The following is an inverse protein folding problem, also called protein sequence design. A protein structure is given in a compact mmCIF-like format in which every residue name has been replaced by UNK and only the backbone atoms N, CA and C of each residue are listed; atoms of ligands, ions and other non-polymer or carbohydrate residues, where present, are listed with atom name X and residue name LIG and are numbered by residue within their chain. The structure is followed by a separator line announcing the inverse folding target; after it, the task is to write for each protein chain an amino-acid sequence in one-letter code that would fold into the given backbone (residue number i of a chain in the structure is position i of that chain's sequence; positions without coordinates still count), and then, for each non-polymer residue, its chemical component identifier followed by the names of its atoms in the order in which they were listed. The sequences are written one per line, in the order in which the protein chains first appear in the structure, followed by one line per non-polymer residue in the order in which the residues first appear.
data_IF_365247215578
#
_entry.id   IF_365247215578
#
_cell.length_a   1.000
_cell.length_b   1.000
_cell.length_c   1.000
_cell.angle_alpha   90.00
_cell.angle_beta   90.00
_cell.angle_gamma   90.00
#
_symmetry.space_group_name_H-M   'P 1'
#
loop_
_entity.id
_entity.type
_entity.pdbx_description
1 polymer ?
#
# COMPACT_ATOMS: atom_id res chain seq x y z
N UNK A 1 6.55 16.44 19.15
CA UNK A 1 7.39 16.22 18.23
C UNK A 1 7.25 16.83 16.75
N UNK A 2 8.02 17.24 16.17
CA UNK A 2 7.53 17.32 14.68
C UNK A 2 7.79 16.44 14.11
N UNK A 3 6.27 16.73 13.11
CA UNK A 3 5.90 15.42 12.21
C UNK A 3 7.77 15.13 11.67
N UNK A 4 7.45 13.37 11.23
CA UNK A 4 8.26 12.75 10.44
C UNK A 4 8.58 13.10 9.01
N UNK A 5 9.19 13.27 8.32
CA UNK A 5 9.21 13.49 7.18
C UNK A 5 9.32 12.23 6.41
N UNK A 6 8.91 12.09 5.33
CA UNK A 6 9.00 11.04 4.44
C UNK A 6 10.59 10.55 4.19
N UNK A 7 11.44 11.11 3.87
CA UNK A 7 12.89 10.55 4.09
C UNK A 7 13.38 9.98 5.44
N UNK A 8 12.63 10.40 6.48
CA UNK A 8 12.90 10.12 7.67
C UNK A 8 12.03 8.34 8.11
N UNK A 9 11.52 8.21 7.15
CA UNK A 9 10.72 6.71 7.37
C UNK A 9 10.81 5.89 6.12
N UNK A 10 10.91 6.28 5.15
CA UNK A 10 11.32 5.80 3.95
C UNK A 10 12.85 6.15 3.06
N UNK A 11 13.45 5.07 2.80
CA UNK A 11 14.48 4.85 1.89
C UNK A 11 13.70 4.55 0.56
N UNK A 12 14.39 5.46 -0.38
CA UNK A 12 14.24 5.28 -1.47
C UNK A 12 14.99 5.41 -2.66
N UNK A 13 15.61 4.51 -3.46
CA UNK A 13 16.20 4.60 -4.13
C UNK A 13 15.88 3.81 -5.94
N UNK A 14 16.10 4.69 -6.66
CA UNK A 14 16.30 4.43 -8.14
C UNK A 14 17.51 4.62 -9.19
N UNK A 15 18.53 3.83 -9.56
CA UNK A 15 19.49 4.07 -10.57
C UNK A 15 19.45 4.80 -11.61
N UNK A 16 18.32 5.33 -12.21
CA UNK A 16 18.11 6.08 -13.60
C UNK A 16 17.10 7.28 -13.15
N UNK A 17 16.47 7.85 -13.84
CA UNK A 17 15.43 9.26 -14.59
C UNK A 17 14.01 8.07 -14.39
N UNK A 18 13.25 8.75 -14.08
CA UNK A 18 11.88 8.03 -14.33
C UNK A 18 10.78 9.38 -14.92
N UNK A 19 9.57 8.49 -15.22
CA UNK A 19 8.73 9.75 -15.95
C UNK A 19 7.35 9.42 -14.63
N UNK A 20 6.32 10.68 -14.36
CA UNK A 20 5.29 9.94 -13.33
C UNK A 20 4.52 11.36 -14.47
N UNK A 21 3.31 11.78 -14.16
CA UNK A 21 2.16 12.22 -13.71
C UNK A 21 2.32 13.40 -12.73
N UNK A 22 2.42 14.66 -12.71
CA UNK A 22 2.51 15.65 -11.61
C UNK A 22 1.07 15.97 -10.69
N UNK A 23 1.40 17.01 -10.14
CA UNK A 23 -0.40 17.40 -9.49
C UNK A 23 -1.01 18.18 -10.76
N UNK A 24 0.15 19.05 -11.74
CA UNK A 24 -0.84 19.75 -12.54
C UNK A 24 -1.53 19.07 -13.55
N UNK A 25 -1.57 17.34 -13.60
CA UNK A 25 -2.03 16.69 -14.85
C UNK A 25 -0.57 16.24 -15.60
N UNK A 26 0.53 16.55 -15.57
CA UNK A 26 1.30 16.95 -16.68
C UNK A 26 2.43 15.67 -16.27
N UNK A 27 3.11 14.72 -17.75
CA UNK A 27 4.18 14.02 -17.52
C UNK A 27 5.09 15.11 -17.26
N UNK A 28 5.76 14.38 -16.42
CA UNK A 28 7.49 15.38 -16.10
C UNK A 28 8.43 14.10 -15.89
N UNK A 29 9.94 14.30 -15.95
CA UNK A 29 11.08 13.09 -15.98
C UNK A 29 11.51 13.83 -14.53
N UNK A 30 11.55 12.41 -13.48
CA UNK A 30 11.93 13.21 -12.20
C UNK A 30 13.40 11.88 -12.47
N UNK A 31 14.69 12.66 -11.29
CA UNK A 31 15.77 12.20 -11.31
C UNK A 31 16.33 10.81 -10.63
N UNK A 32 16.97 10.46 -10.50
CA UNK A 32 17.64 9.30 -9.70
C UNK A 32 16.69 9.31 -8.31
N UNK A 33 16.76 7.99 -7.02
CA UNK A 33 16.14 8.37 -5.80
C UNK A 33 15.22 9.16 -5.60
N UNK A 34 14.60 9.82 -6.80
CA UNK A 34 13.04 10.59 -6.29
C UNK A 34 12.23 9.64 -6.33
N UNK A 35 11.45 9.78 -5.03
CA UNK A 35 10.17 8.79 -5.26
C UNK A 35 9.14 9.74 -5.98
N UNK A 36 8.22 9.35 -6.54
CA UNK A 36 7.33 9.45 -7.76
C UNK A 36 6.15 9.33 -7.47
N UNK A 37 5.19 10.47 -6.75
CA UNK A 37 4.19 10.87 -6.40
C UNK A 37 3.37 10.82 -7.59
N UNK A 38 2.19 9.80 -8.35
CA UNK A 38 1.98 9.99 -9.18
C UNK A 38 0.02 10.70 -9.44
N UNK A 39 0.11 11.12 -10.33
CA UNK A 39 -1.55 12.11 -10.42
C UNK A 39 -2.59 11.62 -11.20
N UNK A 40 -3.91 11.58 -11.26
CA UNK A 40 -4.65 11.40 -12.44
C UNK A 40 -4.53 12.74 -13.43
N UNK A 41 -4.18 12.30 -14.54
CA UNK A 41 -3.81 13.37 -15.62
C UNK A 41 -4.85 14.22 -15.80
N UNK A 42 -6.17 14.02 -15.68
CA UNK A 42 -7.44 14.71 -15.85
C UNK A 42 -8.41 15.77 -14.88
N UNK A 43 -8.27 14.81 -13.53
CA UNK A 43 -9.02 15.11 -12.31
C UNK A 43 -7.79 15.58 -11.21
N UNK A 44 -6.02 15.31 -11.92
CA UNK A 44 -5.45 15.80 -10.72
C UNK A 44 -5.27 15.37 -9.79
N UNK A 45 -6.66 14.21 -9.55
CA UNK A 45 -6.35 13.81 -8.00
C UNK A 45 -5.11 12.71 -7.87
N UNK A 46 -4.23 12.73 -6.69
CA UNK A 46 -3.34 12.27 -6.33
C UNK A 46 -3.39 10.56 -5.98
N UNK A 47 -2.98 9.95 -6.34
CA UNK A 47 -2.92 8.46 -7.46
C UNK A 47 -2.15 7.85 -5.37
N UNK A 48 -1.17 7.96 -5.58
CA UNK A 48 0.19 7.40 -4.58
C UNK A 48 1.79 7.40 -5.07
N UNK A 49 2.32 6.60 -4.26
CA UNK A 49 3.57 6.38 -4.47
C UNK A 49 3.36 5.41 -5.83
N UNK A 50 4.24 5.90 -7.01
CA UNK A 50 3.89 4.84 -8.37
C UNK A 50 5.24 4.13 -7.54
N UNK A 51 5.11 2.65 -7.80
CA UNK A 51 6.41 1.45 -8.08
C UNK A 51 6.32 0.70 -8.94
N UNK A 52 7.09 0.76 -10.25
CA UNK A 52 7.57 -0.31 -11.28
C UNK A 52 8.91 -0.58 -11.57
N UNK A 53 8.99 -1.78 -12.50
CA UNK A 53 9.90 -2.88 -12.72
C UNK A 53 11.15 -1.89 -13.16
N UNK A 54 12.26 -2.30 -13.82
CA UNK A 54 13.08 -1.99 -14.63
C UNK A 54 12.48 -2.06 -15.87
N UNK A 55 12.11 -0.71 -16.61
CA UNK A 55 12.04 -0.55 -18.17
C UNK A 55 11.90 0.37 -18.98
N UNK A 56 11.21 1.07 -19.61
CA UNK A 56 11.50 2.42 -20.63
C UNK A 56 10.40 2.74 -20.11
N UNK A 57 11.04 4.19 -19.84
CA UNK A 57 10.45 5.63 -20.09
C UNK A 57 10.00 5.93 -21.38
N UNK A 58 9.13 6.77 -21.05
CA UNK A 58 8.08 7.66 -22.39
C UNK A 58 9.07 7.82 -23.41
N UNK A 59 10.48 8.42 -23.07
CA UNK A 59 11.20 9.23 -24.00
C UNK A 59 11.94 8.13 -24.77
N UNK A 60 12.08 6.82 -23.93
CA UNK A 60 12.36 5.37 -24.89
C UNK A 60 13.79 5.37 -24.05
N UNK A 61 14.00 6.26 -23.21
CA UNK A 61 15.18 5.63 -22.16
C UNK A 61 14.99 5.09 -21.18
N UNK A 62 15.81 3.61 -20.95
CA UNK A 62 15.84 2.71 -20.03
C UNK A 62 15.55 3.57 -18.65
N UNK A 63 14.68 2.76 -17.69
CA UNK A 63 14.37 2.57 -16.56
C UNK A 63 14.52 1.88 -15.54
N UNK A 64 15.18 2.17 -14.47
CA UNK A 64 15.82 0.78 -13.48
C UNK A 64 14.41 0.63 -12.46
N UNK A 65 14.21 -0.37 -11.67
CA UNK A 65 13.45 -0.39 -10.83
C UNK A 65 13.25 0.27 -9.33
N UNK A 66 11.98 0.44 -9.18
CA UNK A 66 11.95 1.29 -7.56
C UNK A 66 12.03 0.72 -6.68
N UNK A 67 13.25 1.53 -5.85
CA UNK A 67 13.12 0.34 -4.32
C UNK A 67 12.50 1.38 -3.14
N UNK A 68 11.73 0.56 -2.82
CA UNK A 68 10.93 1.62 -1.57
C UNK A 68 11.14 0.74 0.01
N UNK A 69 11.92 1.02 1.13
CA UNK A 69 12.03 0.11 2.17
C UNK A 69 11.63 1.26 3.18
N UNK A 70 11.07 0.96 4.22
CA UNK A 70 11.09 1.43 5.85
C UNK A 70 11.80 1.95 6.79
N UNK A 71 12.60 2.86 6.63
CA UNK A 71 14.00 2.98 8.01
C UNK A 71 13.31 2.49 9.30
N UNK A 72 13.46 0.77 9.26
CA UNK A 72 13.43 0.31 11.09
C UNK A 72 13.97 1.01 11.86
N UNK A 73 13.77 1.43 13.21
CA UNK A 73 14.28 1.85 13.73
C UNK A 73 13.33 1.65 14.95
N UNK A 74 14.23 0.92 16.59
CA UNK A 74 13.21 0.95 17.74
C UNK A 74 12.37 1.87 18.39
N UNK A 75 12.61 2.90 17.96
CA UNK A 75 11.75 3.73 18.67
C UNK A 75 10.41 3.67 18.58
N UNK A 76 9.86 3.40 17.48
CA UNK A 76 8.84 3.43 16.51
C UNK A 76 7.91 1.98 15.75
N UNK A 77 9.27 0.91 16.03
CA UNK A 77 8.92 -0.27 15.17
C UNK A 77 9.25 -1.32 16.19
N UNK A 78 8.40 -2.42 16.63
CA UNK A 78 8.03 -3.34 17.22
C UNK A 78 8.08 -4.47 16.69
N UNK A 79 8.71 -5.52 15.81
CA UNK A 79 8.35 -6.51 15.70
C UNK A 79 7.20 -7.43 16.36
N UNK A 80 7.25 -7.38 17.76
CA UNK A 80 6.53 -8.18 18.42
C UNK A 80 5.09 -7.97 18.82
N UNK A 81 5.06 -6.63 17.94
CA UNK A 81 3.50 -5.93 18.41
C UNK A 81 3.51 -4.84 17.21
N UNK A 82 2.96 -5.41 16.00
CA UNK A 82 3.09 -4.04 14.80
C UNK A 82 1.71 -4.16 13.66
N UNK A 83 1.07 -4.14 13.19
CA UNK A 83 0.23 -3.97 12.50
C UNK A 83 0.24 -3.17 11.36
N UNK A 84 0.31 -3.53 10.17
CA UNK A 84 0.66 -2.57 8.75
C UNK A 84 -0.63 -3.04 7.63
N UNK A 85 -1.34 -1.65 7.86
CA UNK A 85 -1.86 -1.34 6.75
C UNK A 85 -1.79 -0.70 5.64
N UNK A 86 -2.08 -1.53 4.53
CA UNK A 86 -1.76 -1.40 2.79
C UNK A 86 -2.49 -1.04 1.86
N UNK A 87 -2.47 0.21 1.48
CA UNK A 87 -3.68 0.35 0.25
C UNK A 87 -3.16 0.51 -1.16
N UNK A 88 -3.32 -0.44 -2.00
CA UNK A 88 -2.29 -0.40 -3.13
C UNK A 88 -3.72 -0.52 -4.63
N UNK A 89 -3.22 0.00 -5.41
CA UNK A 89 -3.82 -0.19 -6.87
C UNK A 89 -3.34 -1.53 -7.77
N UNK A 90 -4.37 -2.42 -7.78
CA UNK A 90 -3.76 -3.23 -8.46
C UNK A 90 -3.74 -3.05 -10.17
N UNK A 91 -2.44 -3.84 -10.65
CA UNK A 91 -2.29 -2.92 -12.15
C UNK A 91 -2.29 -4.05 -13.26
N UNK A 92 -2.95 -5.47 -12.80
CA UNK A 92 -3.30 -6.51 -13.70
C UNK A 92 -2.66 -7.87 -13.38
N UNK A 93 -2.22 -8.66 -14.64
CA UNK A 93 -1.69 -9.83 -14.73
C UNK A 93 -0.37 -10.16 -14.51
N UNK A 94 0.38 -10.89 -14.03
CA UNK A 94 1.65 -10.97 -13.47
C UNK A 94 1.73 -11.57 -11.65
N UNK A 95 2.78 -11.16 -11.28
CA UNK A 95 3.02 -11.69 -10.40
C UNK A 95 3.63 -9.80 -9.63
N UNK A 96 2.99 -9.36 -8.46
CA UNK A 96 2.94 -8.11 -8.04
C UNK A 96 3.02 -8.35 -6.47
N UNK A 97 4.23 -7.51 -5.65
CA UNK A 97 4.35 -8.11 -4.52
C UNK A 97 3.88 -5.87 -4.12
N UNK A 98 3.16 -6.45 -2.93
CA UNK A 98 2.76 -5.09 -1.94
C UNK A 98 3.19 -4.98 -0.91
N UNK A 99 4.16 -6.03 -0.04
CA UNK A 99 4.16 -5.63 1.00
C UNK A 99 4.97 -6.74 1.48
N UNK A 100 6.60 -7.20 1.72
CA UNK A 100 7.39 -8.21 2.20
C UNK A 100 8.30 -7.75 3.50
N UNK A 101 8.42 -8.28 4.61
CA UNK A 101 8.53 -7.97 5.51
C UNK A 101 10.04 -9.71 5.40
N UNK A 102 11.17 -9.35 5.98
CA UNK A 102 12.05 -10.34 5.84
C UNK A 102 12.46 -10.70 7.11
N UNK A 103 12.70 -11.34 7.86
CA UNK A 103 12.87 -12.32 9.18
C UNK A 103 14.02 -13.15 9.37
N UNK A 104 14.92 -13.43 9.92
CA UNK A 104 15.67 -14.53 9.97
C UNK A 104 15.31 -15.94 10.05
N UNK A 105 13.85 -16.01 10.54
CA UNK A 105 13.05 -17.02 9.96
C UNK A 105 12.28 -17.23 9.04
N UNK A 106 11.82 -15.81 7.98
CA UNK A 106 11.02 -16.34 7.11
C UNK A 106 10.77 -14.83 6.51
N UNK A 107 10.62 -14.78 5.12
CA UNK A 107 10.20 -13.89 4.90
C UNK A 107 8.43 -13.88 4.63
N UNK A 108 7.73 -12.63 4.54
CA UNK A 108 6.78 -13.14 5.07
C UNK A 108 5.62 -12.02 4.31
N UNK A 109 4.39 -11.76 3.76
CA UNK A 109 3.99 -10.32 3.45
C UNK A 109 2.26 -10.87 2.51
N UNK A 110 2.41 -9.96 1.38
CA UNK A 110 1.54 -9.94 0.46
C UNK A 110 2.19 -9.67 -0.77
N UNK A 111 1.19 -10.31 -1.62
CA UNK A 111 1.23 -10.29 -3.13
C UNK A 111 0.19 -10.42 -3.96
N UNK A 112 0.24 -9.83 -4.88
CA UNK A 112 -1.55 -10.76 -6.25
C UNK A 112 -0.53 -11.20 -7.11
N UNK A 113 -0.98 -12.43 -7.53
CA UNK A 113 -0.94 -13.21 -8.51
C UNK A 113 -2.07 -13.48 -9.87
N UNK A 114 -2.30 -13.06 -10.52
CA UNK A 114 -3.02 -13.18 -11.72
C UNK A 114 -4.66 -12.59 -11.13
N UNK A 115 -4.52 -11.69 -10.49
CA UNK A 115 -5.88 -10.66 -9.67
C UNK A 115 -5.89 -11.66 -8.46
N UNK A 116 -5.42 -12.74 -8.09
CA UNK A 116 -5.30 -13.30 -6.60
C UNK A 116 -4.43 -13.03 -5.86
N UNK A 117 -5.02 -12.47 -4.70
CA UNK A 117 -4.64 -11.44 -2.91
C UNK A 117 -3.86 -13.26 -2.56
N UNK A 118 -2.36 -13.00 -2.44
CA UNK A 118 -1.76 -14.01 -1.43
C UNK A 118 -1.77 -13.25 -0.24
N UNK A 119 -1.52 -14.04 1.13
CA UNK A 119 -0.35 -13.37 1.83
C UNK A 119 0.37 -14.75 2.07
N UNK A 120 1.90 -14.80 2.81
CA UNK A 120 2.73 -15.64 2.25
C UNK A 120 3.91 -15.44 3.65
N UNK A 121 4.35 -16.64 3.91
CA UNK A 121 4.69 -17.20 5.40
C UNK A 121 5.69 -17.90 4.64
N UNK A 122 7.05 -17.35 4.03
CA UNK A 122 8.20 -18.53 3.41
C UNK A 122 7.77 -19.23 2.27
N UNK A 123 7.20 -20.37 2.01
CA UNK A 123 6.87 -21.01 0.83
C UNK A 123 5.61 -21.42 1.16
N UNK A 124 4.86 -20.92 2.27
CA UNK A 124 3.44 -21.25 2.38
C UNK A 124 2.64 -19.71 1.83
N UNK A 125 1.53 -20.14 0.86
CA UNK A 125 0.80 -19.28 0.75
C UNK A 125 -1.07 -19.59 0.80
N UNK A 126 -1.50 -18.34 1.22
CA UNK A 126 -2.33 -18.49 1.70
C UNK A 126 -3.82 -17.01 0.86
N UNK A 127 -4.27 -17.61 -0.24
CA UNK A 127 -5.00 -17.33 -0.56
C UNK A 127 -6.35 -16.20 0.31
N UNK A 128 -6.75 -15.08 -0.38
CA UNK A 128 -8.19 -14.50 -0.27
C UNK A 128 -8.95 -14.32 -1.25
N UNK A 129 -9.57 -12.87 -1.76
CA UNK A 129 -10.14 -13.17 -3.11
C UNK A 129 -9.46 -12.30 -3.92
N UNK A 130 -10.09 -11.75 -4.93
CA UNK A 130 -9.39 -11.43 -6.39
C UNK A 130 -9.19 -9.55 -6.15
N UNK A 131 -8.15 -9.11 -6.30
CA UNK A 131 -8.06 -7.35 -6.88
C UNK A 131 -8.90 -7.18 -8.17
N UNK A 132 -9.56 -6.36 -7.78
CA UNK A 132 -9.82 -5.89 -9.03
C UNK A 132 -8.86 -4.47 -10.03
N UNK A 133 -8.62 -4.40 -11.19
CA UNK A 133 -7.21 -3.92 -11.75
C UNK A 133 -8.13 -2.50 -11.69
N UNK A 134 -7.37 -1.40 -12.21
CA UNK A 134 -7.48 -0.03 -11.46
C UNK A 134 -8.21 0.24 -10.29
N UNK A 135 -8.69 -0.36 -9.19
CA UNK A 135 -9.07 -0.41 -7.91
C UNK A 135 -8.38 -0.79 -6.65
N UNK A 136 -8.29 0.39 -5.91
CA UNK A 136 -7.95 -0.03 -4.50
C UNK A 136 -7.89 -1.09 -3.94
N UNK A 137 -7.01 -1.64 -3.34
CA UNK A 137 -7.12 -2.69 -2.42
C UNK A 137 -6.60 -2.79 -1.04
N UNK A 138 -6.89 -2.88 -0.17
CA UNK A 138 -6.89 -3.29 1.47
C UNK A 138 -6.26 -4.22 2.14
N UNK A 139 -4.88 -4.48 2.07
CA UNK A 139 -4.53 -5.60 3.11
C UNK A 139 -3.53 -5.39 4.17
N UNK A 140 -4.07 -6.55 5.45
CA UNK A 140 -3.14 -6.21 6.54
C UNK A 140 -2.55 -7.06 6.84
N UNK A 141 -1.11 -6.87 7.35
CA UNK A 141 -0.11 -7.82 7.93
C UNK A 141 0.29 -7.32 9.40
N UNK A 142 -0.39 -8.50 10.39
CA UNK A 142 0.04 -7.89 11.89
C UNK A 142 0.80 -9.38 12.42
N UNK A 143 1.69 -8.53 13.48
CA UNK A 143 2.83 -9.22 14.15
C UNK A 143 2.47 -9.40 15.21
N UNK A 144 2.71 -10.51 16.27
CA UNK A 144 2.42 -10.49 17.94
C UNK A 144 3.05 -11.13 18.71
N UNK A 145 2.77 -11.78 19.70
CA UNK A 145 3.22 -12.10 20.57
C UNK A 145 2.42 -13.80 19.78
N UNK A 146 1.38 -13.75 19.77
CA UNK A 146 0.55 -14.96 18.88
C UNK A 146 0.68 -15.42 17.06
N UNK A 147 2.13 -14.97 16.89
CA UNK A 147 2.43 -14.89 15.75
C UNK A 147 2.24 -14.00 14.28
N UNK A 148 2.07 -14.52 13.59
CA UNK A 148 2.12 -13.39 11.69
C UNK A 148 0.41 -13.80 11.50
N UNK A 149 -0.52 -12.55 11.23
CA UNK A 149 -1.57 -12.50 10.32
C UNK A 149 -1.55 -11.55 9.33
N UNK A 150 -3.26 -12.31 7.97
CA UNK A 150 -2.98 -11.50 7.39
C UNK A 150 -4.53 -11.26 7.64
N UNK A 151 -5.12 -9.96 6.74
CA UNK A 151 -6.00 -9.75 6.67
C UNK A 151 -6.36 -8.74 5.32
N UNK A 152 -8.27 -9.36 4.56
CA UNK A 152 -8.48 -8.74 3.92
C UNK A 152 -9.90 -8.97 3.98
N UNK A 153 -10.57 -7.71 3.20
CA UNK A 153 -12.01 -7.61 2.70
C UNK A 153 -12.69 -8.49 4.43
N UNK A 154 -12.23 -8.22 5.45
CA UNK A 154 -13.02 -8.68 6.31
C UNK A 154 -12.61 -10.61 7.35
N UNK A 155 -11.64 -10.89 6.12
CA UNK A 155 -11.17 -12.34 6.14
C UNK A 155 -10.11 -12.51 7.01
N UNK A 156 -9.51 -13.04 7.37
CA UNK A 156 -8.04 -13.44 8.16
C UNK A 156 -7.43 -14.70 7.88
N UNK A 157 -5.85 -14.95 8.04
CA UNK A 157 -5.24 -15.79 7.57
C UNK A 157 -4.22 -16.11 8.88
N UNK A 158 -4.44 -16.79 9.84
CA UNK A 158 -3.12 -16.77 10.43
C UNK A 158 -1.61 -17.83 9.70
N UNK A 159 -1.06 -17.19 9.36
CA UNK A 159 -0.06 -17.83 8.62
C UNK A 159 1.33 -18.07 9.38
N UNK A 160 1.67 -17.84 10.94
CA UNK A 160 2.52 -18.76 11.45
C UNK A 160 2.35 -18.64 13.31
N UNK A 161 2.00 -18.74 13.80
CA UNK A 161 1.78 -19.51 15.44
C UNK A 161 3.00 -18.85 16.09
N UNK A 162 3.97 -18.85 15.49
CA UNK A 162 5.25 -18.39 15.74
C UNK A 162 5.50 -17.13 15.95
N UNK A 163 6.00 -16.29 17.17
CA UNK A 163 6.47 -14.37 17.54
C UNK A 163 7.51 -14.62 15.89
N UNK A 164 6.82 -13.58 15.54
CA UNK A 164 8.70 -12.84 14.70
C UNK A 164 9.42 -12.30 15.94
N UNK A 165 10.83 -12.73 16.32
CA UNK A 165 11.91 -12.02 17.17
C UNK A 165 12.02 -10.69 16.78
N UNK A 166 12.47 -10.64 15.18
CA UNK A 166 13.06 -9.90 14.64
C UNK A 166 12.38 -9.80 13.27
N UNK A 167 12.23 -8.56 12.74
CA UNK A 167 11.90 -8.19 11.42
C UNK A 167 13.26 -6.92 10.92
N UNK A 168 14.34 -7.53 9.69
CA UNK A 168 15.29 -6.69 9.52
C UNK A 168 15.19 -5.66 8.20
N UNK A 169 13.70 -6.23 7.61
CA UNK A 169 13.60 -5.33 5.93
C UNK A 169 12.52 -5.28 5.99
N UNK A 170 11.28 -4.17 5.62
CA UNK A 170 10.33 -3.93 5.38
C UNK A 170 10.14 -3.37 4.38
N UNK A 171 9.84 -3.53 2.77
CA UNK A 171 9.97 -3.53 1.44
C UNK A 171 8.59 -3.07 1.53
N UNK A 172 8.20 -2.27 0.37
CA UNK A 172 7.06 -1.52 -0.08
C UNK A 172 6.88 -1.80 -1.76
N UNK A 173 6.78 -2.75 -1.89
CA UNK A 173 6.10 -2.89 -3.67
C UNK A 173 7.06 -3.97 -4.33
N UNK A 174 8.07 -4.49 -3.68
CA UNK A 174 9.14 -4.80 -3.97
C UNK A 174 9.01 -6.23 -3.30
N UNK A 175 10.09 -7.90 -3.60
CA UNK A 175 10.39 -8.60 -3.22
C UNK A 175 11.69 -8.34 -2.71
N UNK A 176 12.44 -9.14 -2.07
CA UNK A 176 13.67 -9.32 -1.04
C UNK A 176 14.85 -9.46 -2.69
N UNK A 177 14.07 -10.37 -3.73
CA UNK A 177 15.30 -11.03 -4.22
C UNK A 177 14.70 -9.94 -5.99
N UNK A 178 14.22 -8.64 -5.74
CA UNK A 178 13.84 -8.01 -6.68
C UNK A 178 13.32 -8.80 -7.76
N UNK A 179 12.25 -9.71 -7.47
CA UNK A 179 12.17 -10.66 -9.14
C UNK A 179 10.62 -10.42 -9.22
N UNK A 180 9.41 -9.67 -8.43
CA UNK A 180 8.22 -9.10 -8.64
C UNK A 180 8.28 -7.88 -7.85
N UNK A 181 7.91 -6.61 -9.00
CA UNK A 181 7.41 -5.22 -8.11
C UNK A 181 6.15 -5.41 -8.37
N UNK A 182 5.63 -3.68 -7.59
CA UNK A 182 4.25 -3.96 -7.71
C UNK A 182 3.31 -3.29 -8.79
N UNK A 183 4.14 -3.07 -9.33
CA UNK A 183 3.74 -2.28 -11.06
C UNK A 183 2.86 -1.26 -10.82
N UNK A 184 2.47 -0.83 -9.54
CA UNK A 184 1.25 0.25 -9.80
C UNK A 184 1.53 0.89 -8.57
N UNK A 185 0.60 1.55 -7.89
CA UNK A 185 0.39 2.68 -7.32
C UNK A 185 0.28 2.09 -5.43
N UNK A 186 1.17 2.16 -4.62
CA UNK A 186 0.82 2.32 -3.18
C UNK A 186 0.39 3.52 -2.90
N UNK A 187 -1.06 3.37 -2.55
CA UNK A 187 -2.08 4.63 -2.46
C UNK A 187 -1.52 4.94 -0.73
N UNK A 188 -1.63 4.07 0.32
CA UNK A 188 -1.10 4.47 1.26
C UNK A 188 -0.41 3.21 2.61
N UNK A 189 0.70 3.68 3.15
CA UNK A 189 1.20 2.37 4.20
C UNK A 189 1.33 3.09 5.48
N UNK A 190 0.37 2.41 6.67
CA UNK A 190 0.47 2.80 7.90
C UNK A 190 0.65 1.80 8.87
N UNK A 191 1.67 2.18 9.72
CA UNK A 191 1.72 1.09 10.53
C UNK A 191 1.11 1.25 12.32
N UNK A 192 0.35 0.51 13.08
CA UNK A 192 0.16 0.29 14.17
C UNK A 192 0.99 -0.28 15.19
N UNK A 193 1.78 0.39 15.94
CA UNK A 193 2.96 0.07 16.88
C UNK A 193 2.07 -1.10 18.13
N UNK A 194 0.79 -1.60 18.09
CA UNK A 194 -0.34 -2.30 18.76
C UNK A 194 -0.11 -3.81 18.33
N UNK A 195 -0.48 -4.25 19.48
CA UNK A 195 -0.84 -5.89 19.25
C UNK A 195 -2.09 -6.29 18.75
N UNK A 196 -2.41 -6.93 17.49
CA UNK A 196 -3.93 -6.86 17.05
C UNK A 196 -4.28 -8.53 17.50
N UNK A 197 -5.44 -8.46 17.86
CA UNK A 197 -6.32 -9.44 18.25
C UNK A 197 -6.86 -10.10 16.63
N UNK A 198 -7.47 -11.15 17.01
CA UNK A 198 -7.86 -11.71 14.90
C UNK A 198 -9.13 -10.88 14.58
N UNK A 199 -9.90 -10.34 15.65
CA UNK A 199 -10.92 -9.79 15.80
C UNK A 199 -10.22 -8.58 15.00
N UNK A 200 -9.66 -7.73 15.85
CA UNK A 200 -8.82 -6.16 14.95
C UNK A 200 -8.62 -6.01 13.62
N UNK A 201 -7.94 -7.61 13.54
CA UNK A 201 -6.79 -7.87 11.85
C UNK A 201 -8.38 -7.93 10.93
N UNK A 202 -9.44 -8.09 11.20
CA UNK A 202 -10.52 -8.37 10.49
C UNK A 202 -11.32 -7.12 10.29
N UNK A 203 -11.02 -6.19 11.55
CA UNK A 203 -11.62 -5.12 11.57
C UNK A 203 -11.00 -3.97 10.61
N UNK A 204 -9.50 -3.84 10.64
CA UNK A 204 -8.34 -3.47 10.19
C UNK A 204 -8.56 -3.57 8.59
N UNK A 205 -9.38 -4.74 8.13
CA UNK A 205 -9.39 -5.78 6.86
C UNK A 205 -10.58 -4.97 6.06
N UNK A 206 -11.34 -4.64 6.91
CA UNK A 206 -12.68 -4.24 6.26
C UNK A 206 -12.63 -3.09 5.51
N UNK A 207 -13.04 -2.79 4.30
CA UNK A 207 -12.66 -1.54 3.91
C UNK A 207 -13.80 -0.48 4.60
N UNK A 208 -13.35 0.70 4.79
CA UNK A 208 -13.88 1.84 5.79
C UNK A 208 -15.13 1.96 4.37
N UNK A 209 -16.49 1.67 4.60
CA UNK A 209 -18.16 1.43 3.30
C UNK A 209 -18.09 2.76 3.78
N UNK A 210 -17.62 4.00 4.77
CA UNK A 210 -18.25 5.07 4.90
C UNK A 210 -16.97 5.87 4.18
N UNK A 211 -15.74 5.66 4.46
CA UNK A 211 -14.82 6.55 3.71
C UNK A 211 -15.21 6.43 2.15
N UNK A 212 -15.37 5.31 1.96
CA UNK A 212 -15.57 5.10 0.44
C UNK A 212 -16.80 5.61 -0.51
N UNK A 213 -17.86 5.50 0.35
CA UNK A 213 -18.95 6.34 0.16
C UNK A 213 -18.73 8.22 0.04
N UNK A 214 -17.93 8.39 1.07
CA UNK A 214 -17.75 10.11 1.46
C UNK A 214 -16.64 10.20 0.63
N UNK A 215 -15.72 9.16 -0.12
CA UNK A 215 -14.88 9.41 -1.24
C UNK A 215 -15.75 9.28 -2.44
N UNK A 216 -16.60 8.60 -2.82
CA UNK A 216 -17.15 8.59 -4.09
C UNK A 216 -17.82 9.89 -3.94
N UNK A 217 -18.48 9.89 -2.98
CA UNK A 217 -19.26 11.49 -2.89
C UNK A 217 -18.78 12.73 -3.38
N UNK A 218 -17.50 13.00 -2.49
CA UNK A 218 -16.46 14.00 -3.30
C UNK A 218 -16.10 13.83 -4.76
N UNK A 219 -15.65 12.81 -5.25
CA UNK A 219 -15.25 12.59 -6.32
C UNK A 219 -15.92 12.39 -7.02
N UNK A 220 -17.60 12.29 -7.61
CA UNK A 220 -18.98 12.68 -7.93
C UNK A 220 -19.18 13.88 -8.20
N UNK A 221 -19.60 14.36 -6.89
CA UNK A 221 -20.15 15.56 -6.81
C UNK A 221 -19.32 16.78 -6.35
N UNK A 222 -17.91 16.75 -6.08
CA UNK A 222 -17.47 17.49 -5.73
C UNK A 222 -17.43 18.53 -3.99
N UNK A 223 -17.77 19.59 -4.45
CA UNK A 223 -18.35 20.89 -3.65
C UNK A 223 -19.70 21.16 -3.56
N UNK A 224 -20.64 20.76 -5.08
CA UNK A 224 -21.94 20.49 -5.40
C UNK A 224 -22.58 20.28 -4.14
N UNK A 225 -22.17 18.61 -3.38
CA UNK A 225 -22.45 18.01 -2.40
C UNK A 225 -22.92 19.16 -1.16
N UNK A 226 -22.34 20.07 -0.72
CA UNK A 226 -22.51 20.98 0.32
C UNK A 226 -24.03 21.81 -0.12
N UNK A 227 -23.95 21.93 -1.51
CA UNK A 227 -24.94 23.13 -1.89
C UNK A 227 -26.17 21.55 -1.84
N UNK A 228 -26.57 20.21 -2.00
CA UNK A 228 -27.19 19.72 -1.93
C UNK A 228 -27.81 18.96 -0.88
N UNK A 229 -26.63 19.05 0.26
CA UNK A 229 -27.26 19.19 1.66
C UNK A 229 -27.87 19.95 1.80
N UNK A 230 -27.46 21.13 1.89
CA UNK A 230 -28.00 22.57 2.30
C UNK A 230 -29.78 22.45 1.75
N UNK A 231 -29.95 22.35 0.56
CA UNK A 231 -31.51 21.95 -0.12
C UNK A 231 -32.35 21.00 0.80
N UNK A 232 -31.34 19.58 0.72
CA UNK A 232 -31.94 18.85 1.57
C UNK A 232 -32.55 18.70 2.77
N UNK A 233 -31.70 19.57 3.44
CA UNK A 233 -31.90 19.67 5.54
C UNK A 233 -33.20 21.07 5.38
N UNK A 234 -32.89 22.17 4.27
CA UNK A 234 -34.09 23.12 3.88
C UNK A 234 -35.46 22.22 3.58
N UNK A 235 -35.27 21.07 2.46
CA UNK A 235 -36.80 20.72 2.27
C UNK A 235 -37.20 19.52 3.48
N UNK A 236 -36.11 19.10 4.54
CA UNK A 236 -36.41 18.31 5.71
C UNK A 236 -36.82 19.16 6.47
N UNK A 237 -36.18 20.05 7.47
CA UNK A 237 -36.63 21.12 8.44
C UNK A 237 -36.63 22.69 8.15
N UNK A 238 -36.98 23.02 7.10
CA UNK A 238 -37.19 24.22 6.53
C UNK A 238 -39.01 24.37 5.98
#
# INVERSE_FOLDING_TARGET
MPDSTFAELVAFARASSATRVNADGQTETVGPDVPRIDFDPVTKAGRGLLLEHAGMNTDGSARAADHAAVILNPDWFNPARGVWLVSFEFPGAGTHTVIELTSPAAQFGVRVVDGTVYAFYGDVQFAFDTAIVDQVALVVIACGQTGVRAGRNGVTAQLSAARVQRVTDVRLGESAAAVAQLDGRMVSFRYIGHEASTSEVIAYATPDEWAEISDFVMQTYGDEFLALEAQLDNAING
#
